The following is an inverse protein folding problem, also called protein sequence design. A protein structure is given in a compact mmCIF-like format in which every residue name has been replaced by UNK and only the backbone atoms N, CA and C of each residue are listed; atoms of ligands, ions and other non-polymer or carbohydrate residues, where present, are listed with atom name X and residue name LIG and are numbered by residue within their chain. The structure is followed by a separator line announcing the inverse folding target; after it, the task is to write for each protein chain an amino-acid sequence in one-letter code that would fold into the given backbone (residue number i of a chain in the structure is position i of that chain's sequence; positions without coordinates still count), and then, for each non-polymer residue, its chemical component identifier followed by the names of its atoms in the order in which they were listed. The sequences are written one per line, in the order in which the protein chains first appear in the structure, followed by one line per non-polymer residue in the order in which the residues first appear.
data_IF_646278989053
#
_entry.id   IF_646278989053
#
_cell.length_a   1.000
_cell.length_b   1.000
_cell.length_c   1.000
_cell.angle_alpha   90.00
_cell.angle_beta   90.00
_cell.angle_gamma   90.00
#
_symmetry.space_group_name_H-M   'P 1'
#
loop_
_entity.id
_entity.type
_entity.pdbx_description
1 polymer ?
#
# COMPACT_ATOMS: atom_id res chain seq x y z
N UNK A 1 24.29 -13.05 -14.33
CA UNK A 1 23.56 -12.47 -12.91
C UNK A 1 23.52 -13.38 -11.79
N UNK A 2 24.24 -14.56 -12.18
CA UNK A 2 24.30 -15.31 -10.47
C UNK A 2 25.13 -15.17 -9.77
N UNK A 3 26.23 -15.05 -10.02
CA UNK A 3 27.03 -13.79 -9.30
C UNK A 3 27.21 -12.88 -8.02
N UNK A 4 25.86 -11.80 -8.19
CA UNK A 4 25.76 -11.12 -7.83
C UNK A 4 25.06 -11.67 -6.34
N UNK A 5 23.44 -12.21 -6.88
CA UNK A 5 22.57 -12.82 -5.79
C UNK A 5 23.30 -14.01 -5.05
N UNK A 6 24.62 -14.74 -5.42
CA UNK A 6 25.39 -15.38 -4.50
C UNK A 6 25.78 -15.07 -3.62
N UNK A 7 26.50 -13.76 -3.73
CA UNK A 7 26.85 -12.51 -2.75
C UNK A 7 26.55 -12.23 -2.20
N UNK A 8 25.21 -11.32 -2.01
CA UNK A 8 24.09 -11.12 -1.22
C UNK A 8 23.08 -12.04 -0.32
N UNK A 9 22.86 -13.20 -0.63
CA UNK A 9 23.01 -14.11 0.11
C UNK A 9 23.96 -14.77 1.18
N UNK A 10 25.36 -15.05 0.86
CA UNK A 10 26.48 -14.72 1.89
C UNK A 10 26.23 -13.96 2.92
N UNK A 11 25.71 -12.27 2.35
CA UNK A 11 26.23 -11.00 3.19
C UNK A 11 25.04 -11.47 4.22
N UNK A 12 24.04 -11.57 3.82
CA UNK A 12 22.99 -12.40 4.42
C UNK A 12 22.78 -13.09 5.45
N UNK A 13 23.82 -13.68 5.80
CA UNK A 13 23.84 -15.48 6.40
C UNK A 13 23.11 -16.57 5.85
N UNK A 14 23.57 -16.73 4.40
CA UNK A 14 22.67 -17.69 3.79
C UNK A 14 23.64 -18.56 3.20
N UNK A 15 24.21 -20.02 3.76
CA UNK A 15 24.89 -20.92 2.92
C UNK A 15 24.33 -21.45 2.19
N UNK A 16 24.76 -21.98 1.01
CA UNK A 16 24.10 -22.88 -0.08
C UNK A 16 23.87 -22.28 -0.86
N UNK A 17 23.39 -22.64 -2.33
CA UNK A 17 23.14 -22.36 -3.80
C UNK A 17 21.47 -22.16 -3.61
N UNK A 18 21.02 -22.86 -2.75
CA UNK A 18 19.54 -23.01 -2.12
C UNK A 18 18.98 -22.25 -0.99
N UNK A 19 17.93 -21.18 -1.42
CA UNK A 19 17.07 -20.53 -0.48
C UNK A 19 16.60 -21.23 0.38
N UNK A 20 17.02 -21.96 0.96
CA UNK A 20 16.12 -22.30 2.66
C UNK A 20 15.52 -21.26 3.41
N UNK A 21 14.30 -21.01 3.14
CA UNK A 21 13.33 -20.05 4.00
C UNK A 21 12.60 -20.98 4.88
N UNK A 22 12.87 -21.95 5.42
CA UNK A 22 11.84 -23.36 6.53
C UNK A 22 12.06 -22.88 7.78
N UNK A 23 12.85 -22.17 8.40
CA UNK A 23 13.43 -22.03 9.38
C UNK A 23 13.52 -20.69 9.89
N UNK A 24 12.97 -19.65 8.70
CA UNK A 24 12.80 -18.16 9.00
C UNK A 24 11.61 -18.03 8.45
N UNK A 25 10.27 -18.35 7.73
CA UNK A 25 8.96 -18.60 7.68
C UNK A 25 8.50 -19.22 8.92
N UNK A 26 7.29 -18.76 9.47
CA UNK A 26 6.35 -19.64 10.54
C UNK A 26 5.68 -20.81 10.37
N UNK A 27 5.73 -22.01 10.39
CA UNK A 27 5.04 -22.85 10.37
C UNK A 27 5.71 -24.38 8.62
N UNK A 28 4.84 -25.31 8.88
CA UNK A 28 5.17 -26.71 7.61
C UNK A 28 4.76 -25.98 6.23
N UNK A 29 4.64 -24.73 6.02
CA UNK A 29 4.03 -24.08 4.32
C UNK A 29 5.26 -24.17 3.62
N UNK A 30 6.21 -24.65 3.65
CA UNK A 30 7.33 -23.92 2.60
C UNK A 30 7.18 -24.34 1.80
N UNK A 31 6.65 -25.21 1.04
CA UNK A 31 6.46 -25.41 -0.26
C UNK A 31 5.53 -24.54 -1.35
N UNK A 32 4.67 -24.50 -0.07
CA UNK A 32 3.01 -23.49 -0.87
C UNK A 32 3.89 -21.99 -0.69
N UNK A 33 5.00 -21.54 -0.28
CA UNK A 33 5.11 -20.27 -0.03
C UNK A 33 6.13 -19.49 -1.25
N UNK A 34 6.81 -20.39 -2.12
CA UNK A 34 7.53 -20.55 -3.51
C UNK A 34 6.01 -20.64 -4.51
N UNK A 35 5.44 -19.48 -4.27
CA UNK A 35 3.99 -19.53 -4.96
C UNK A 35 4.56 -20.07 -7.07
N UNK A 36 3.60 -19.20 -7.79
CA UNK A 36 3.19 -20.08 -8.85
C UNK A 36 5.02 -18.93 -9.41
N UNK A 37 5.82 -19.62 -9.51
CA UNK A 37 7.31 -19.39 -10.54
C UNK A 37 6.83 -19.16 -11.78
N UNK A 38 5.76 -19.75 -12.36
CA UNK A 38 5.95 -19.36 -13.54
C UNK A 38 4.71 -17.95 -13.98
N UNK A 39 4.20 -17.69 -12.92
CA UNK A 39 3.20 -16.36 -12.55
C UNK A 39 4.22 -15.06 -12.16
N UNK A 40 5.43 -15.08 -11.40
CA UNK A 40 6.02 -14.06 -10.75
C UNK A 40 5.48 -13.58 -9.50
N UNK A 41 4.43 -14.20 -8.78
CA UNK A 41 4.06 -13.97 -7.86
C UNK A 41 4.38 -14.47 -6.63
N UNK A 42 4.81 -13.64 -5.33
CA UNK A 42 5.00 -13.89 -4.11
C UNK A 42 4.47 -13.47 -2.88
N UNK A 43 3.74 -14.32 -2.49
CA UNK A 43 2.74 -13.84 -1.07
C UNK A 43 3.28 -14.18 0.01
N UNK A 44 4.49 -13.32 1.15
CA UNK A 44 4.09 -13.24 2.37
C UNK A 44 3.77 -13.13 3.23
N UNK A 45 2.25 -12.64 3.09
CA UNK A 45 1.34 -11.87 4.05
C UNK A 45 1.34 -12.68 5.52
N UNK A 46 1.32 -11.86 6.39
CA UNK A 46 1.48 -12.76 7.83
C UNK A 46 2.26 -14.12 7.99
N UNK A 47 3.43 -14.13 7.52
CA UNK A 47 4.21 -15.25 7.22
C UNK A 47 5.50 -14.99 8.29
N UNK A 48 5.92 -13.42 8.02
CA UNK A 48 7.36 -13.50 8.28
C UNK A 48 7.15 -13.43 9.70
N UNK A 49 7.98 -14.26 10.83
CA UNK A 49 8.35 -14.14 12.03
C UNK A 49 9.49 -13.68 12.30
N UNK A 50 9.28 -12.74 13.28
CA UNK A 50 10.65 -11.76 14.21
C UNK A 50 11.14 -10.94 12.76
N UNK A 51 12.16 -10.19 13.67
CA UNK A 51 12.70 -9.14 13.33
C UNK A 51 14.11 -9.64 11.71
N UNK A 52 13.39 -9.39 10.44
CA UNK A 52 14.02 -9.95 8.88
C UNK A 52 13.94 -9.30 7.77
N UNK A 53 14.48 -8.07 8.28
CA UNK A 53 14.45 -7.04 6.75
C UNK A 53 15.31 -7.51 5.75
N UNK A 54 16.43 -8.05 6.41
CA UNK A 54 17.59 -8.07 5.41
C UNK A 54 17.02 -9.92 4.62
N UNK A 55 16.26 -10.52 5.20
CA UNK A 55 15.83 -11.78 4.01
C UNK A 55 15.21 -11.09 3.15
N UNK A 56 14.37 -10.36 3.28
CA UNK A 56 13.12 -9.90 2.93
C UNK A 56 13.71 -8.72 1.45
N UNK A 57 14.85 -8.07 1.95
CA UNK A 57 16.03 -7.69 0.88
C UNK A 57 16.44 -8.50 -0.05
N UNK A 58 17.08 -9.35 0.55
CA UNK A 58 17.69 -10.80 -0.35
C UNK A 58 16.67 -11.51 -1.34
N UNK A 59 15.66 -11.76 -0.90
CA UNK A 59 14.59 -12.07 -1.80
C UNK A 59 13.85 -11.08 -2.50
N UNK A 60 13.92 -9.86 -2.80
CA UNK A 60 13.30 -9.35 -3.40
C UNK A 60 14.45 -8.57 -4.94
N UNK A 61 15.68 -8.70 -4.21
CA UNK A 61 16.72 -8.89 -5.03
C UNK A 61 17.28 -10.13 -6.16
N UNK A 62 16.97 -10.89 -5.46
CA UNK A 62 17.57 -12.29 -6.45
C UNK A 62 15.75 -12.42 -6.93
N UNK A 63 14.83 -11.85 -7.29
CA UNK A 63 13.46 -12.54 -7.75
C UNK A 63 13.26 -11.27 -8.78
N UNK A 64 14.60 -10.91 -9.60
CA UNK A 64 14.00 -10.61 -10.79
C UNK A 64 13.40 -10.87 -11.49
N UNK A 65 12.93 -11.67 -11.82
CA UNK A 65 11.59 -11.62 -12.37
C UNK A 65 9.79 -11.76 -11.37
N UNK A 66 10.25 -11.31 -10.24
CA UNK A 66 9.03 -11.05 -9.78
C UNK A 66 8.31 -9.76 -9.93
N UNK A 67 7.10 -10.26 -10.23
CA UNK A 67 5.82 -9.13 -10.63
C UNK A 67 5.38 -8.92 -9.20
N UNK A 68 4.82 -9.71 -8.42
CA UNK A 68 3.29 -9.55 -7.88
C UNK A 68 4.15 -9.39 -6.11
N UNK A 69 4.69 -8.79 -5.01
CA UNK A 69 5.37 -9.20 -3.71
C UNK A 69 3.93 -8.89 -2.81
N UNK A 70 3.55 -9.38 -1.71
CA UNK A 70 2.66 -9.19 -0.60
C UNK A 70 3.31 -9.62 0.51
N UNK A 71 3.34 -8.72 1.20
CA UNK A 71 4.33 -8.61 2.87
C UNK A 71 3.25 -8.00 3.29
N UNK A 72 2.05 -7.66 3.17
CA UNK A 72 1.01 -7.56 4.20
C UNK A 72 0.82 -8.21 5.65
N UNK A 73 0.71 -7.33 6.29
CA UNK A 73 0.09 -8.05 8.39
C UNK A 73 1.87 -8.72 8.78
N UNK A 74 3.25 -8.10 8.26
CA UNK A 74 3.64 -8.05 8.71
C UNK A 74 4.43 -7.47 9.55
N UNK A 75 5.14 -7.84 10.91
CA UNK A 75 6.26 -6.85 11.77
C UNK A 75 7.32 -6.84 10.90
N UNK A 76 7.42 -5.44 9.93
CA UNK A 76 8.65 -5.15 9.07
C UNK A 76 9.22 -3.88 9.94
N UNK A 77 8.42 -3.12 10.43
CA UNK A 77 8.82 -1.77 11.35
C UNK A 77 9.80 -0.89 10.28
N UNK A 78 10.72 -0.13 10.79
CA UNK A 78 11.22 0.83 10.27
C UNK A 78 12.68 0.34 9.31
N UNK A 79 13.38 -0.76 9.96
CA UNK A 79 14.72 -1.85 9.38
C UNK A 79 13.65 -2.60 8.02
N UNK A 80 12.93 -2.74 8.51
CA UNK A 80 11.77 -3.34 6.92
C UNK A 80 11.31 -2.79 6.21
N UNK A 81 11.04 -1.40 6.47
CA UNK A 81 10.35 -0.02 5.31
C UNK A 81 11.83 -0.10 4.67
N UNK A 82 12.88 0.45 5.48
CA UNK A 82 14.17 0.51 5.02
C UNK A 82 14.77 -0.49 3.68
N UNK A 83 14.72 -1.87 3.97
CA UNK A 83 15.06 -2.57 3.40
C UNK A 83 13.78 -3.32 2.25
N UNK A 84 12.90 -2.94 2.59
CA UNK A 84 12.11 -2.85 1.32
C UNK A 84 12.43 -1.63 -0.11
N UNK A 85 12.67 -0.39 0.38
CA UNK A 85 13.02 0.56 -0.06
C UNK A 85 14.31 0.11 -0.90
N UNK A 86 15.47 0.00 -0.16
CA UNK A 86 16.18 -0.42 -1.00
C UNK A 86 15.79 -1.67 -2.34
N UNK A 87 15.36 -2.72 -2.20
CA UNK A 87 14.79 -3.82 -2.71
C UNK A 87 14.17 -2.81 -3.96
N UNK A 88 13.42 -2.03 -4.04
CA UNK A 88 12.69 -1.33 -4.82
C UNK A 88 13.84 -0.23 -5.81
N UNK A 89 14.80 0.19 -5.08
CA UNK A 89 15.39 0.76 -6.52
C UNK A 89 15.96 -0.16 -7.24
N UNK A 90 16.37 -1.38 -7.06
CA UNK A 90 16.78 -2.43 -8.59
C UNK A 90 15.84 -2.82 -8.85
N UNK A 91 14.48 -2.88 -8.43
CA UNK A 91 13.53 -3.70 -8.69
C UNK A 91 13.14 -3.18 -10.18
N UNK A 92 13.35 -3.63 -11.64
CA UNK A 92 12.49 -2.94 -12.69
C UNK A 92 11.13 -4.31 -13.15
N UNK A 93 10.82 -5.33 -12.17
CA UNK A 93 9.87 -5.91 -13.29
C UNK A 93 8.09 -6.01 -11.85
N UNK A 94 8.80 -5.52 -10.60
CA UNK A 94 7.43 -5.60 -9.60
C UNK A 94 6.38 -4.35 -10.19
N UNK A 95 4.83 -4.93 -10.06
CA UNK A 95 4.18 -3.91 -10.22
C UNK A 95 3.81 -3.71 -9.07
N UNK A 96 2.61 -4.80 -8.47
CA UNK A 96 2.17 -4.21 -7.41
C UNK A 96 2.98 -4.35 -6.11
N UNK A 97 3.26 -3.84 -4.97
CA UNK A 97 3.21 -4.38 -3.67
C UNK A 97 2.71 -3.86 -2.70
N UNK A 98 2.62 -4.96 -1.73
CA UNK A 98 1.44 -4.69 -0.68
C UNK A 98 2.20 -4.89 0.48
N UNK A 99 1.99 -3.81 1.32
CA UNK A 99 2.30 -3.28 2.55
C UNK A 99 1.40 -3.04 3.74
N UNK A 100 0.45 -3.07 3.66
CA UNK A 100 -0.42 -2.88 4.83
C UNK A 100 -0.57 -3.96 5.43
N UNK A 101 -0.77 -3.21 6.99
CA UNK A 101 -0.44 -3.15 8.38
C UNK A 101 0.71 -3.78 8.81
N UNK A 102 1.62 -3.68 8.20
CA UNK A 102 3.18 -3.99 8.49
C UNK A 102 3.91 -3.08 9.38
N UNK A 103 2.91 -2.51 10.22
CA UNK A 103 3.91 -1.64 11.48
C UNK A 103 4.80 -0.71 10.86
N UNK A 104 5.06 0.18 9.96
CA UNK A 104 5.99 0.67 8.88
C UNK A 104 5.65 2.23 9.71
N UNK A 105 6.98 2.89 10.14
CA UNK A 105 6.80 4.06 10.56
C UNK A 105 7.34 5.00 9.77
N UNK A 106 7.56 6.73 10.38
CA UNK A 106 7.93 7.47 9.49
C UNK A 106 8.75 7.31 8.63
N UNK A 107 9.74 6.54 9.35
CA UNK A 107 11.17 6.10 8.69
C UNK A 107 11.05 5.18 7.79
N UNK A 108 10.08 4.08 7.69
CA UNK A 108 10.44 3.21 6.91
C UNK A 108 9.06 3.78 5.86
N UNK A 109 8.19 4.51 6.14
CA UNK A 109 7.09 5.39 4.82
C UNK A 109 8.74 6.18 4.00
N UNK A 110 9.44 7.28 4.45
CA UNK A 110 10.07 8.06 4.25
C UNK A 110 11.23 7.51 2.67
N UNK A 111 11.67 6.34 3.67
CA UNK A 111 12.55 5.41 2.89
C UNK A 111 11.40 4.67 1.71
N UNK A 112 10.81 4.43 1.76
CA UNK A 112 9.74 4.03 0.34
C UNK A 112 9.51 4.72 -0.48
N UNK A 113 9.12 6.12 0.39
CA UNK A 113 8.57 7.31 -0.80
C UNK A 113 10.15 7.99 -1.72
N UNK A 114 11.41 7.30 -1.11
CA UNK A 114 12.52 8.17 -1.98
C UNK A 114 12.33 7.07 -3.30
N UNK A 115 12.17 5.94 -2.72
CA UNK A 115 12.64 4.26 -3.48
C UNK A 115 11.76 4.84 -4.94
N UNK A 116 10.15 4.95 -4.45
CA UNK A 116 8.83 5.37 -5.18
C UNK A 116 9.08 6.36 -6.48
N UNK A 117 10.72 7.52 -5.80
CA UNK A 117 10.47 8.30 -7.07
C UNK A 117 11.80 7.78 -7.90
N UNK A 118 12.45 7.22 -7.85
CA UNK A 118 13.51 6.07 -8.84
C UNK A 118 12.81 5.19 -9.20
N UNK A 119 11.74 4.51 -8.92
CA UNK A 119 11.32 3.23 -9.40
C UNK A 119 10.38 3.71 -10.57
N UNK A 120 10.53 3.14 -11.61
CA UNK A 120 9.47 3.01 -12.94
C UNK A 120 8.37 1.66 -13.24
N UNK A 121 8.68 1.06 -12.46
CA UNK A 121 7.78 -0.18 -12.88
C UNK A 121 6.77 -0.47 -12.06
N UNK A 122 6.61 0.31 -10.81
CA UNK A 122 5.31 0.06 -9.44
C UNK A 122 4.21 1.03 -10.14
N UNK A 123 3.54 0.16 -10.06
CA UNK A 123 2.21 1.09 -10.69
C UNK A 123 0.77 1.17 -9.19
N UNK A 124 1.63 0.21 -8.36
CA UNK A 124 0.99 -0.22 -6.72
C UNK A 124 1.79 -0.32 -5.57
N UNK A 125 1.36 0.58 -4.78
CA UNK A 125 2.05 0.29 -3.10
C UNK A 125 1.15 0.50 -2.37
N UNK A 126 0.24 -0.57 -2.14
CA UNK A 126 -0.14 -0.47 -0.82
C UNK A 126 0.17 -0.50 0.58
N UNK A 127 0.03 0.94 0.88
CA UNK A 127 0.94 0.84 2.57
C UNK A 127 -0.19 1.43 4.06
N UNK A 128 -1.40 1.04 3.28
CA UNK A 128 -2.55 1.73 4.30
C UNK A 128 -2.39 0.99 5.46
N UNK A 129 -2.84 0.97 6.59
CA UNK A 129 -2.94 0.68 7.79
C UNK A 129 -1.75 0.41 8.88
N UNK A 130 -0.74 1.44 8.58
CA UNK A 130 0.79 1.54 9.04
C UNK A 130 0.72 2.88 10.55
N UNK A 131 2.03 2.80 10.95
CA UNK A 131 1.97 3.80 11.86
C UNK A 131 2.34 5.49 11.73
N UNK A 132 1.53 5.81 10.10
CA UNK A 132 2.55 6.93 9.59
C UNK A 132 1.96 8.28 10.24
N UNK A 133 3.17 9.15 10.47
CA UNK A 133 2.46 10.54 10.56
C UNK A 133 2.01 11.35 9.13
N UNK A 134 0.98 12.02 9.52
CA UNK A 134 0.44 12.69 8.23
C UNK A 134 1.66 13.37 7.45
N UNK A 135 2.82 13.99 7.70
CA UNK A 135 4.13 14.71 6.84
C UNK A 135 4.46 13.57 6.19
N UNK A 136 4.62 12.01 6.41
CA UNK A 136 5.27 10.98 5.83
C UNK A 136 3.73 10.84 4.86
N UNK A 137 2.70 10.49 5.25
CA UNK A 137 1.61 10.21 4.06
C UNK A 137 1.82 11.21 3.26
N UNK A 138 1.51 12.92 3.67
CA UNK A 138 1.92 13.54 2.41
C UNK A 138 3.20 13.59 1.42
N UNK A 139 4.03 13.46 1.71
CA UNK A 139 5.39 13.04 1.43
C UNK A 139 5.28 11.63 0.14
N UNK A 140 4.70 10.78 0.66
CA UNK A 140 4.71 9.49 0.00
C UNK A 140 3.09 10.21 -1.30
N UNK A 141 2.09 10.82 -0.90
CA UNK A 141 1.36 10.89 -1.57
C UNK A 141 1.56 11.95 -2.51
N UNK A 142 2.50 12.77 -2.41
CA UNK A 142 2.96 13.49 -3.42
C UNK A 142 3.83 12.55 -4.79
N UNK A 143 4.53 12.10 -4.33
CA UNK A 143 5.54 10.74 -5.23
C UNK A 143 4.35 10.02 -5.66
N UNK A 144 3.30 9.18 -5.45
CA UNK A 144 2.16 8.54 -5.93
C UNK A 144 1.79 9.52 -7.18
N UNK A 145 1.47 10.55 -6.67
CA UNK A 145 0.91 11.40 -8.03
C UNK A 145 1.30 12.03 -8.85
N UNK A 146 2.88 11.92 -8.82
CA UNK A 146 3.57 12.66 -9.64
C UNK A 146 3.97 11.29 -10.41
N UNK A 147 3.98 10.02 -10.04
CA UNK A 147 4.59 8.64 -10.69
C UNK A 147 3.39 7.80 -10.57
N UNK A 148 2.10 8.31 -10.61
CA UNK A 148 0.84 7.34 -10.93
C UNK A 148 0.79 5.78 -10.15
N UNK A 149 1.28 6.14 -9.01
CA UNK A 149 0.98 4.99 -8.13
C UNK A 149 0.11 4.86 -7.23
N UNK A 150 -0.70 3.99 -6.81
CA UNK A 150 -2.05 3.73 -5.99
C UNK A 150 -1.52 3.44 -4.68
N UNK A 151 -1.91 4.03 -3.63
CA UNK A 151 -1.12 3.90 -1.62
C UNK A 151 -2.14 3.39 -0.75
N UNK A 152 -3.28 3.62 -1.23
CA UNK A 152 -4.45 3.06 -0.32
C UNK A 152 -5.05 1.25 -0.61
N UNK A 153 -4.87 0.86 -1.82
CA UNK A 153 -5.38 0.01 -2.46
C UNK A 153 -6.36 -0.35 -3.25
N UNK A 154 -6.85 1.21 -3.61
CA UNK A 154 -7.42 1.17 -4.96
C UNK A 154 -6.98 1.13 -6.13
N UNK A 155 -7.90 0.27 -6.65
CA UNK A 155 -6.97 -0.60 -8.22
C UNK A 155 -7.45 0.80 -9.38
N UNK A 156 -6.51 0.82 -10.20
CA UNK A 156 -6.92 2.03 -11.76
C UNK A 156 -8.49 1.03 -12.11
N UNK A 157 -8.66 -0.15 -12.37
CA UNK A 157 -9.97 -0.16 -12.86
C UNK A 157 -11.20 -0.36 -12.10
N UNK A 158 -10.81 0.17 -10.75
CA UNK A 158 -12.26 0.12 -9.74
C UNK A 158 -13.03 1.36 -10.34
N UNK A 159 -14.18 0.89 -10.46
CA UNK A 159 -15.33 2.05 -10.38
C UNK A 159 -15.94 2.41 -8.81
N UNK A 160 -15.97 1.45 -7.58
CA UNK A 160 -16.49 1.46 -7.00
C UNK A 160 -15.55 1.14 -5.87
N UNK A 161 -15.27 2.04 -4.72
CA UNK A 161 -14.71 1.77 -3.34
C UNK A 161 -15.47 1.55 -2.34
N UNK A 162 -15.95 0.63 -1.74
CA UNK A 162 -16.44 1.01 -0.38
C UNK A 162 -15.70 0.88 1.12
N UNK A 163 -15.34 1.92 1.58
CA UNK A 163 -14.21 2.60 2.56
C UNK A 163 -14.89 2.68 3.69
N UNK A 164 -16.10 2.72 3.75
CA UNK A 164 -17.16 2.86 4.85
C UNK A 164 -16.86 2.31 6.40
N UNK A 165 -16.78 2.59 7.55
CA UNK A 165 -16.41 1.99 8.86
C UNK A 165 -15.63 1.31 9.00
N UNK A 166 -14.44 1.90 8.72
CA UNK A 166 -13.07 1.00 8.29
C UNK A 166 -12.09 1.74 9.56
N UNK A 167 -12.59 2.86 10.12
CA UNK A 167 -12.11 3.76 11.35
C UNK A 167 -10.83 4.26 10.85
N UNK A 168 -10.71 4.84 9.58
CA UNK A 168 -9.84 5.64 8.54
C UNK A 168 -9.83 6.93 9.32
N UNK A 169 -8.51 7.08 9.48
CA UNK A 169 -8.44 8.73 9.65
C UNK A 169 -7.61 9.62 9.04
N UNK A 170 -6.88 10.83 9.46
CA UNK A 170 -6.32 11.99 8.85
C UNK A 170 -4.97 11.25 7.99
N UNK A 171 -4.44 10.00 8.24
CA UNK A 171 -3.15 9.88 7.09
C UNK A 171 -3.64 8.81 6.05
N UNK A 172 -5.39 7.98 6.78
CA UNK A 172 -5.71 7.18 5.31
C UNK A 172 -6.59 8.06 4.36
N UNK A 173 -6.84 9.62 4.71
CA UNK A 173 -7.51 10.45 4.18
C UNK A 173 -6.79 11.07 2.79
N UNK A 174 -5.06 10.84 3.16
CA UNK A 174 -4.07 11.30 2.65
C UNK A 174 -3.83 10.49 1.52
N UNK A 175 -3.89 9.43 1.81
CA UNK A 175 -3.86 8.60 0.83
C UNK A 175 -4.78 7.90 -0.45
N UNK A 176 -5.81 7.77 0.53
CA UNK A 176 -7.51 7.87 -0.27
C UNK A 176 -7.37 8.83 -1.36
N UNK A 177 -7.17 10.36 -0.85
CA UNK A 177 -6.83 11.79 -1.93
C UNK A 177 -6.08 11.07 -2.91
N UNK A 178 -4.85 10.19 -2.98
CA UNK A 178 -4.13 10.58 -3.88
C UNK A 178 -4.50 9.59 -4.70
N UNK A 179 -5.38 8.56 -4.66
CA UNK A 179 -5.74 7.63 -5.19
C UNK A 179 -6.83 7.66 -6.32
N UNK A 180 -7.40 8.56 -5.40
CA UNK A 180 -8.51 9.18 -6.05
C UNK A 180 -7.87 10.18 -7.13
N UNK A 181 -7.25 11.28 -6.97
CA UNK A 181 -6.39 11.95 -7.94
C UNK A 181 -5.99 11.42 -9.11
N UNK A 182 -5.71 9.96 -9.02
CA UNK A 182 -4.97 9.44 -10.29
C UNK A 182 -5.42 8.46 -10.98
N UNK A 183 -7.05 7.87 -10.13
CA UNK A 183 -7.78 6.93 -10.65
C UNK A 183 -8.59 7.59 -11.87
N UNK A 184 -8.75 7.03 -12.90
CA UNK A 184 -9.95 7.29 -14.13
C UNK A 184 -10.86 6.53 -14.27
N UNK A 185 -10.73 5.58 -13.46
CA UNK A 185 -11.95 4.82 -13.29
C UNK A 185 -13.18 4.32 -12.43
N UNK A 186 -12.50 5.50 -11.13
CA UNK A 186 -13.34 5.59 -9.82
C UNK A 186 -14.44 6.31 -10.06
N UNK A 187 -15.88 5.58 -9.55
CA UNK A 187 -16.61 7.03 -9.46
C UNK A 187 -17.41 6.98 -8.04
N UNK A 188 -17.16 6.14 -7.60
CA UNK A 188 -17.88 6.22 -5.91
C UNK A 188 -16.69 5.77 -5.14
N UNK A 189 -16.54 6.66 -4.44
CA UNK A 189 -15.32 5.89 -3.28
C UNK A 189 -16.35 6.45 -1.53
N UNK A 190 -16.98 5.54 -1.13
CA UNK A 190 -17.82 5.79 0.28
C UNK A 190 -16.50 5.97 1.60
N UNK A 191 -16.82 7.08 1.76
CA UNK A 191 -15.44 7.00 3.14
C UNK A 191 -16.51 7.14 4.74
N UNK A 192 -17.61 7.05 4.48
CA UNK A 192 -18.84 7.12 5.71
C UNK A 192 -18.76 6.39 6.76
N UNK A 193 -18.62 7.32 8.08
CA UNK A 193 -18.52 6.21 9.09
C UNK A 193 -17.32 5.84 9.54
N UNK A 194 -16.23 7.03 9.36
CA UNK A 194 -14.90 6.88 9.95
C UNK A 194 -14.49 8.31 10.87
N UNK A 195 -13.38 7.83 11.15
CA UNK A 195 -12.40 8.81 12.49
C UNK A 195 -12.03 9.68 11.57
N UNK A 196 -12.76 10.58 10.35
CA UNK A 196 -12.19 11.62 9.47
C UNK A 196 -11.95 13.27 10.39
N UNK A 197 -11.28 13.51 9.86
CA UNK A 197 -11.41 15.27 10.92
C UNK A 197 -12.11 16.57 9.63
N UNK A 198 -12.45 17.29 10.02
CA UNK A 198 -12.88 18.34 8.89
C UNK A 198 -12.21 18.40 7.80
N UNK A 199 -10.45 18.42 8.23
CA UNK A 199 -9.74 19.15 6.93
C UNK A 199 -9.54 17.79 5.86
N UNK A 200 -9.20 16.41 6.39
CA UNK A 200 -9.50 15.36 5.90
C UNK A 200 -10.78 15.56 5.04
N UNK A 201 -11.70 15.72 5.88
CA UNK A 201 -13.21 15.94 4.65
C UNK A 201 -13.40 16.80 3.58
N UNK A 202 -12.64 17.70 3.94
CA UNK A 202 -12.49 19.12 2.85
C UNK A 202 -11.16 18.55 1.80
N UNK A 203 -10.20 17.44 2.51
CA UNK A 203 -9.45 17.37 1.09
C UNK A 203 -9.73 15.95 0.35
N UNK A 204 -10.64 15.54 0.58
CA UNK A 204 -11.41 14.04 0.16
C UNK A 204 -12.62 14.84 -0.55
N UNK A 205 -13.44 15.90 -0.56
CA UNK A 205 -14.42 16.49 -0.95
C UNK A 205 -13.73 17.41 -2.29
N UNK A 206 -12.67 18.37 -1.61
CA UNK A 206 -12.00 18.91 -2.58
C UNK A 206 -11.64 18.06 -4.07
N UNK A 207 -11.15 16.62 -3.88
CA UNK A 207 -10.26 15.48 -5.08
C UNK A 207 -11.59 15.28 -5.48
N UNK A 208 -12.67 14.95 -4.80
CA UNK A 208 -13.65 13.72 -5.47
C UNK A 208 -14.75 15.11 -6.17
N UNK A 209 -14.57 16.62 -6.05
CA UNK A 209 -15.16 17.50 -6.76
C UNK A 209 -14.62 17.70 -8.12
N UNK A 210 -13.06 17.89 -8.28
CA UNK A 210 -12.44 17.76 -9.00
C UNK A 210 -12.34 16.56 -10.14
N UNK A 211 -12.90 15.33 -9.42
CA UNK A 211 -12.67 13.59 -10.51
C UNK A 211 -13.86 13.54 -10.23
N UNK A 212 -14.92 14.46 -10.09
CA UNK A 212 -16.61 13.95 -9.90
C UNK A 212 -16.66 12.19 -9.28
N UNK A 213 -15.85 12.12 -8.29
CA UNK A 213 -16.26 10.63 -7.39
C UNK A 213 -17.23 11.28 -6.53
N UNK A 214 -17.97 10.55 -6.19
CA UNK A 214 -19.34 9.97 -4.86
C UNK A 214 -18.65 9.93 -3.64
N UNK A 215 -18.44 10.66 -2.42
CA UNK A 215 -18.43 10.25 -1.43
C UNK A 215 -19.34 9.90 -0.31
N UNK A 216 -19.99 9.57 -0.56
CA UNK A 216 -21.34 9.19 1.10
C UNK A 216 -21.92 8.22 0.47
N UNK A 217 -21.46 7.36 -0.28
CA UNK A 217 -22.65 6.42 -1.05
C UNK A 217 -24.01 6.71 -1.99
N UNK A 218 -23.55 7.75 -2.05
CA UNK A 218 -24.81 8.43 -2.81
C UNK A 218 -24.35 8.22 -4.22
N UNK A 219 -25.35 7.80 -5.09
CA UNK A 219 -25.20 7.33 -6.80
C UNK A 219 -25.52 8.55 -7.24
N UNK A 220 -24.26 8.66 -8.39
CA UNK A 220 -24.34 9.51 -9.43
C UNK A 220 -25.78 9.90 -9.70
N UNK A 221 -26.52 8.98 -10.19
CA UNK A 221 -28.02 8.72 -11.15
C UNK A 221 -29.41 8.92 -9.71
N UNK A 222 -28.76 9.15 -8.33
CA UNK A 222 -29.39 9.18 -7.47
C UNK A 222 -30.20 10.52 -7.37
N UNK A 223 -31.66 10.41 -7.67
CA UNK A 223 -32.65 11.74 -7.14
C UNK A 223 -33.04 11.64 -5.84
N UNK A 224 -33.00 11.01 -4.72
CA UNK A 224 -33.67 10.91 -3.66
C UNK A 224 -32.65 10.48 -2.51
N UNK A 225 -32.39 11.04 -1.45
CA UNK A 225 -31.13 10.29 -0.15
C UNK A 225 -32.12 10.95 1.04
N UNK A 226 -31.99 9.93 1.81
CA UNK A 226 -32.73 9.72 2.73
C UNK A 226 -31.66 9.55 3.90
N UNK A 227 -31.32 10.66 4.83
CA UNK A 227 -30.47 10.82 5.90
C UNK A 227 -31.66 11.15 7.09
N UNK A 228 -32.27 10.82 7.29
CA UNK A 228 -33.10 10.52 8.94
C UNK A 228 -32.50 9.88 9.40
N UNK A 229 -32.51 10.05 10.71
CA UNK A 229 -31.94 9.83 12.18
C UNK A 229 -30.51 8.96 12.00
N UNK A 230 -29.45 9.32 11.04
CA UNK A 230 -28.46 8.87 10.98
C UNK A 230 -27.34 10.06 11.60
N UNK A 231 -27.86 10.92 12.53
CA UNK A 231 -27.34 12.06 13.26
C UNK A 231 -25.54 12.03 12.86
N UNK A 232 -25.85 12.86 11.76
CA UNK A 232 -25.01 13.64 10.70
C UNK A 232 -24.10 14.55 11.40
N UNK A 233 -22.57 14.96 11.24
CA UNK A 233 -21.64 15.41 12.13
C UNK A 233 -21.54 16.48 10.87
N UNK A 234 -20.19 17.49 11.30
CA UNK A 234 -19.86 18.47 10.62
C UNK A 234 -19.13 17.61 9.13
N UNK A 235 -18.46 16.56 9.59
CA UNK A 235 -17.58 15.69 8.46
C UNK A 235 -18.30 15.22 7.82
N UNK A 236 -19.28 14.51 8.02
CA UNK A 236 -20.57 13.83 6.99
C UNK A 236 -20.88 14.73 6.33
N UNK A 237 -21.95 16.32 7.00
CA UNK A 237 -21.90 17.22 5.82
C UNK A 237 -20.94 17.70 4.54
N UNK A 238 -19.85 18.25 5.27
CA UNK A 238 -19.10 18.50 4.50
C UNK A 238 -18.63 17.47 3.14
N UNK A 239 -18.49 16.16 3.11
CA UNK A 239 -18.67 15.07 2.66
C UNK A 239 -19.83 14.96 1.32
N UNK A 240 -21.17 15.21 2.30
CA UNK A 240 -22.27 14.78 1.58
C UNK A 240 -22.22 16.39 0.55
N UNK A 241 -21.64 17.21 0.85
CA UNK A 241 -22.27 18.38 0.05
C UNK A 241 -20.71 19.05 -0.87
N UNK A 242 -19.84 17.69 -1.64
CA UNK A 242 -19.23 17.64 -2.16
C UNK A 242 -19.81 16.71 -3.73
#
# INVERSE_FOLDING_TARGET
NDMFGKGLLRAAGVEGDELDLSGKLGGEESDELLGDEERGTLNLSEKLVGDRPTVLAVVCALLGSLRVLDLSGNNLGPEGGAAVAEALKVSGSLTPLHLAKSKLDDKGARAISAALAVNDSLTECNISNNNLDLKSAELLAKVAVEKHIMLFGITFDQEVADLSSRELGPVDAVLIASDMAISSSLTECNVRGNNLDVESAKLLAKVATEKCVMLFGIKRNQVTADFSGERLDDVDTIIIAS
#
